data_IF_675386415737
#
_entry.id   IF_675386415737
#
_cell.length_a   1.000
_cell.length_b   1.000
_cell.length_c   1.000
_cell.angle_alpha   90.00
_cell.angle_beta   90.00
_cell.angle_gamma   90.00
#
_symmetry.space_group_name_H-M   'P 1'
#
loop_
_entity.id
_entity.type
_entity.pdbx_description
1 polymer ?
#
# COMPACT_ATOMS: atom_id res chain seq x y z
N UNK A 1 5.55 15.00 12.01
CA UNK A 1 5.52 15.94 11.08
C UNK A 1 6.34 14.81 9.54
N UNK A 2 5.75 15.09 8.58
CA UNK A 2 6.19 14.04 7.90
C UNK A 2 7.52 14.75 7.13
N UNK A 3 8.33 13.44 6.99
CA UNK A 3 9.87 13.50 6.99
C UNK A 3 9.98 13.58 5.67
N UNK A 4 11.42 12.85 5.25
CA UNK A 4 11.63 12.54 3.54
C UNK A 4 10.74 11.65 2.51
N UNK A 5 10.71 11.95 1.81
CA UNK A 5 10.21 10.66 0.63
C UNK A 5 11.23 9.76 0.54
N UNK A 6 10.69 8.32 0.57
CA UNK A 6 11.47 7.07 0.86
C UNK A 6 11.28 6.43 -0.09
N UNK A 7 10.08 6.52 -0.97
CA UNK A 7 9.47 5.45 -2.35
C UNK A 7 8.45 5.95 -3.04
N UNK A 8 8.92 5.35 -3.99
CA UNK A 8 7.76 5.94 -4.93
C UNK A 8 7.91 4.70 -5.67
N UNK A 9 6.30 4.35 -6.16
CA UNK A 9 6.00 3.75 -6.85
C UNK A 9 4.95 3.40 -7.97
N UNK A 10 5.05 2.34 -9.30
CA UNK A 10 3.84 2.17 -10.53
C UNK A 10 3.78 1.27 -10.11
N UNK A 11 2.36 0.42 -10.53
CA UNK A 11 2.27 -0.87 -10.95
C UNK A 11 0.72 -1.18 -11.54
N UNK A 12 -0.22 -2.28 -11.15
CA UNK A 12 -1.12 -2.45 -11.65
C UNK A 12 -1.87 -3.40 -10.64
N UNK A 13 -3.10 -3.34 -11.20
CA UNK A 13 -3.67 -4.49 -10.27
C UNK A 13 -4.09 -5.51 -10.87
N UNK A 14 -3.68 -7.18 -9.94
CA UNK A 14 -3.33 -8.14 -10.56
C UNK A 14 -4.71 -9.15 -10.80
N UNK A 15 -5.59 -9.14 -9.82
CA UNK A 15 -6.32 -9.44 -9.04
C UNK A 15 -7.26 -9.21 -8.03
N UNK A 16 -8.85 -9.32 -8.26
CA UNK A 16 -9.91 -8.64 -7.33
C UNK A 16 -10.89 -9.51 -7.04
N UNK A 17 -11.03 -9.72 -5.83
CA UNK A 17 -12.28 -10.57 -5.41
C UNK A 17 -13.25 -9.95 -4.20
N UNK A 18 -14.52 -10.20 -4.10
CA UNK A 18 -15.47 -10.02 -2.87
C UNK A 18 -15.21 -10.57 -2.07
N UNK A 19 -15.15 -10.04 -0.89
CA UNK A 19 -15.05 -11.21 0.32
C UNK A 19 -16.52 -11.13 1.10
N UNK A 20 -16.59 -12.22 1.58
CA UNK A 20 -17.86 -12.18 2.87
C UNK A 20 -17.61 -10.89 3.67
N UNK A 21 -18.88 -10.15 3.87
CA UNK A 21 -19.09 -9.19 4.34
C UNK A 21 -19.50 -9.78 5.86
N UNK A 22 -19.33 -9.18 7.00
CA UNK A 22 -19.35 -9.20 8.56
C UNK A 22 -20.69 -8.40 8.95
N UNK A 23 -21.16 -7.83 8.02
CA UNK A 23 -22.11 -6.86 8.06
C UNK A 23 -22.80 -6.45 6.76
N UNK A 24 -23.41 -5.61 6.33
CA UNK A 24 -24.56 -4.73 5.34
C UNK A 24 -23.29 -3.98 4.47
N UNK A 25 -22.07 -4.09 5.16
CA UNK A 25 -21.11 -2.93 4.49
C UNK A 25 -20.10 -3.96 3.28
N UNK A 26 -20.01 -3.58 2.07
CA UNK A 26 -19.37 -4.88 1.36
C UNK A 26 -17.69 -4.61 0.96
N UNK A 27 -17.60 -6.06 0.89
CA UNK A 27 -15.65 -6.20 1.30
C UNK A 27 -14.98 -6.64 0.33
N UNK A 28 -13.56 -5.87 -0.22
CA UNK A 28 -13.19 -6.34 -1.55
C UNK A 28 -11.77 -6.08 -0.99
N UNK A 29 -10.92 -7.53 -1.83
CA UNK A 29 -10.08 -8.47 -1.50
C UNK A 29 -9.27 -7.88 -3.10
N UNK A 30 -7.56 -6.53 -3.00
CA UNK A 30 -7.19 -6.19 -3.99
C UNK A 30 -5.90 -6.97 -4.27
N UNK A 31 -4.96 -7.53 -4.80
CA UNK A 31 -3.93 -7.19 -5.13
C UNK A 31 -3.13 -6.58 -6.42
N UNK A 32 -2.29 -6.26 -5.60
CA UNK A 32 -1.32 -5.29 -6.87
C UNK A 32 0.24 -5.34 -7.04
N UNK A 33 0.66 -5.78 -8.33
CA UNK A 33 2.14 -5.72 -8.34
C UNK A 33 3.17 -4.54 -8.80
N UNK A 34 3.71 -3.81 -8.45
CA UNK A 34 4.67 -2.00 -8.40
C UNK A 34 5.67 -2.85 -8.85
N UNK A 35 6.31 -1.88 -9.55
CA UNK A 35 8.04 -1.39 -9.41
C UNK A 35 8.21 0.24 -9.36
N UNK A 36 9.19 0.49 -8.46
CA UNK A 36 9.68 1.73 -8.00
C UNK A 36 11.15 1.90 -7.32
N UNK A 37 11.04 3.20 -6.70
CA UNK A 37 12.40 2.90 -6.04
C UNK A 37 12.07 3.26 -4.46
N UNK A 38 13.02 2.23 -3.79
CA UNK A 38 12.84 2.43 -1.97
C UNK A 38 14.45 3.38 -1.86
N UNK A 39 14.12 4.07 -1.20
CA UNK A 39 15.90 5.03 -0.60
C UNK A 39 16.67 4.84 -1.80
N UNK A 40 15.73 4.94 -3.39
CA UNK A 40 16.35 5.44 -4.17
C UNK A 40 17.28 3.82 -4.80
N UNK A 41 16.56 2.99 -4.24
CA UNK A 41 17.24 1.63 -4.91
C UNK A 41 15.80 0.97 -6.22
N UNK A 42 15.86 0.26 -6.63
CA UNK A 42 15.28 -0.33 -7.37
C UNK A 42 14.31 -1.78 -6.83
N UNK A 43 13.00 -1.22 -6.83
CA UNK A 43 12.68 -2.44 -5.92
C UNK A 43 11.41 -3.09 -6.90
N UNK A 44 10.58 -3.95 -6.21
CA UNK A 44 9.75 -4.69 -7.16
C UNK A 44 8.69 -4.43 -5.40
N UNK A 45 7.23 -4.11 -5.58
CA UNK A 45 6.78 -4.59 -4.79
C UNK A 45 5.24 -5.22 -5.27
N UNK A 46 4.68 -6.55 -4.31
CA UNK A 46 3.95 -6.94 -4.54
C UNK A 46 2.87 -7.03 -2.78
N UNK A 47 1.76 -6.29 -3.25
CA UNK A 47 0.74 -6.00 -1.76
C UNK A 47 -0.72 -6.82 -2.23
N UNK A 48 -1.14 -7.23 -1.50
CA UNK A 48 -2.75 -7.70 -1.08
C UNK A 48 -3.27 -6.79 0.18
N UNK A 49 -4.38 -5.98 -0.20
CA UNK A 49 -4.82 -5.61 0.76
C UNK A 49 -6.93 -5.66 0.75
N UNK A 50 -7.12 -5.60 1.96
CA UNK A 50 -8.73 -5.33 1.87
C UNK A 50 -8.92 -4.38 2.36
N UNK A 51 -10.32 -3.90 1.84
CA UNK A 51 -11.21 -3.13 1.95
C UNK A 51 -12.54 -3.18 2.51
N UNK A 52 -13.06 -2.02 3.61
CA UNK A 52 -14.66 -2.00 3.92
C UNK A 52 -15.06 -0.43 3.44
N UNK A 53 -16.47 -0.43 2.94
CA UNK A 53 -17.32 0.79 2.85
C UNK A 53 -17.42 0.81 4.20
N UNK A 54 -17.59 1.90 4.52
CA UNK A 54 -17.72 2.64 6.17
C UNK A 54 -19.14 3.43 5.85
N UNK A 55 -19.96 3.31 7.00
CA UNK A 55 -20.54 4.64 7.21
C UNK A 55 -20.33 6.38 6.54
N UNK A 56 -20.92 6.88 5.90
CA UNK A 56 -20.83 7.71 5.24
C UNK A 56 -19.95 7.93 3.56
N UNK A 57 -19.71 6.29 3.56
CA UNK A 57 -18.74 6.49 2.05
C UNK A 57 -17.65 6.43 1.83
N UNK A 58 -16.88 6.69 2.87
CA UNK A 58 -15.89 6.36 3.02
C UNK A 58 -15.28 5.12 3.24
N UNK A 59 -13.71 4.33 3.04
CA UNK A 59 -13.01 3.04 2.87
C UNK A 59 -12.33 3.20 4.07
N UNK A 60 -12.22 1.81 4.62
CA UNK A 60 -11.12 1.36 5.70
C UNK A 60 -10.00 0.12 4.70
N UNK A 61 -9.18 -0.04 4.90
CA UNK A 61 -8.74 -1.41 4.74
C UNK A 61 -7.03 -1.34 5.61
N UNK A 62 -6.75 -2.65 5.16
CA UNK A 62 -5.24 -3.01 5.92
C UNK A 62 -4.66 -4.11 4.74
N UNK A 63 -3.25 -4.02 4.88
CA UNK A 63 -2.62 -4.55 3.36
C UNK A 63 -1.43 -5.58 3.94
N UNK A 64 -1.11 -6.41 3.67
CA UNK A 64 0.15 -6.92 3.90
C UNK A 64 1.17 -7.17 2.54
N UNK A 65 1.92 -6.60 2.25
CA UNK A 65 3.13 -6.57 0.96
C UNK A 65 4.46 -7.49 1.33
N UNK A 66 5.20 -7.61 0.14
CA UNK A 66 6.42 -8.08 0.37
C UNK A 66 7.42 -7.05 -0.90
N UNK A 67 8.56 -6.40 -0.06
CA UNK A 67 9.48 -5.77 -1.33
C UNK A 67 10.41 -6.59 -1.19
N UNK A 68 11.12 -6.64 -2.77
CA UNK A 68 12.64 -6.89 -2.79
C UNK A 68 13.20 -6.10 -3.46
N UNK A 69 14.25 -5.40 -3.21
CA UNK A 69 15.16 -4.37 -3.73
C UNK A 69 16.35 -5.20 -4.93
N UNK A 70 16.74 -4.52 -5.64
CA UNK A 70 17.46 -5.05 -6.98
C UNK A 70 18.91 -5.63 -6.15
N UNK A 71 19.26 -4.89 -5.14
CA UNK A 71 20.60 -5.76 -4.75
C UNK A 71 20.16 -6.94 -3.65
N UNK A 72 18.70 -7.63 -3.47
CA UNK A 72 18.65 -8.47 -2.87
C UNK A 72 18.01 -8.74 -1.79
N UNK A 73 17.86 -7.48 -0.96
CA UNK A 73 17.52 -6.81 0.46
C UNK A 73 16.14 -7.37 0.19
N UNK A 74 15.31 -8.00 1.05
CA UNK A 74 13.91 -8.35 1.10
C UNK A 74 13.42 -7.46 2.43
N UNK A 75 11.62 -6.90 2.19
CA UNK A 75 11.18 -6.57 2.91
C UNK A 75 9.71 -7.19 3.42
N UNK A 76 8.88 -6.88 4.21
CA UNK A 76 7.62 -7.29 4.78
C UNK A 76 7.21 -5.96 5.47
N UNK A 77 6.06 -5.42 5.31
CA UNK A 77 5.11 -4.66 5.61
C UNK A 77 3.54 -4.98 6.05
N UNK A 78 3.48 -4.77 7.06
CA UNK A 78 1.52 -4.63 7.46
C UNK A 78 0.91 -3.02 6.94
N UNK A 79 0.17 -2.56 6.69
CA UNK A 79 -0.24 -1.31 6.07
C UNK A 79 -1.70 -1.23 6.49
N UNK A 80 -2.41 0.23 7.13
CA UNK A 80 -3.80 -0.02 7.60
C UNK A 80 -3.80 1.39 7.45
N UNK A 81 -5.36 2.12 6.11
CA UNK A 81 -5.33 3.49 6.29
C UNK A 81 -6.61 3.46 5.65
N UNK A 82 -7.14 4.70 5.59
CA UNK A 82 -8.70 5.20 5.28
C UNK A 82 -8.78 5.43 3.75
N UNK A 83 -9.55 5.57 2.79
CA UNK A 83 -9.97 6.04 1.49
C UNK A 83 -11.12 6.48 1.58
N UNK A 84 -11.00 6.70 -0.16
CA UNK A 84 -12.35 7.09 -0.80
C UNK A 84 -12.75 6.86 -2.09
N UNK A 85 -13.54 6.35 -2.26
CA UNK A 85 -14.03 6.42 -4.35
C UNK A 85 -13.43 7.72 -4.72
N UNK A 86 -12.57 7.72 -5.81
CA UNK A 86 -12.34 8.77 -6.95
C UNK A 86 -12.70 8.47 -8.27
N UNK A 87 -13.71 8.14 -8.65
CA UNK A 87 -14.23 7.55 -9.90
C UNK A 87 -15.51 6.51 -10.09
N UNK A 88 -15.40 5.69 -10.87
CA UNK A 88 -15.94 4.66 -11.68
C UNK A 88 -15.31 3.49 -11.21
N UNK A 89 -15.86 2.59 -11.15
CA UNK A 89 -15.78 1.13 -10.52
C UNK A 89 -14.72 1.25 -9.50
N UNK A 90 -13.29 0.60 -9.50
CA UNK A 90 -12.44 0.52 -8.25
C UNK A 90 -11.57 1.30 -8.04
N UNK A 91 -11.69 2.41 -8.84
CA UNK A 91 -10.98 3.87 -8.36
C UNK A 91 -11.07 4.53 -7.18
N UNK A 92 -9.91 4.40 -6.66
CA UNK A 92 -9.97 4.75 -4.98
C UNK A 92 -8.31 5.23 -4.61
N UNK A 93 -8.49 6.09 -3.19
CA UNK A 93 -7.69 6.59 -2.85
C UNK A 93 -7.33 6.65 -1.44
N UNK A 94 -6.09 6.28 -0.52
CA UNK A 94 -5.69 5.76 0.33
C UNK A 94 -4.66 6.57 0.87
N UNK A 95 -4.79 7.12 2.15
CA UNK A 95 -3.68 7.33 3.22
C UNK A 95 -3.89 6.93 4.05
N UNK A 96 -2.71 6.41 4.90
CA UNK A 96 -2.14 5.33 5.90
C UNK A 96 -1.16 5.52 6.37
N UNK A 97 -1.04 4.28 6.93
CA UNK A 97 0.28 4.00 7.75
C UNK A 97 0.76 2.56 7.19
N UNK A 98 2.07 2.45 6.61
CA UNK A 98 2.90 1.17 7.05
C UNK A 98 4.47 0.96 7.71
N UNK A 99 4.23 -0.03 8.34
CA UNK A 99 5.31 -0.70 9.47
C UNK A 99 6.20 -1.69 8.66
N UNK A 100 7.24 -1.75 8.24
CA UNK A 100 8.45 -3.01 7.92
C UNK A 100 8.40 -3.38 8.56
N UNK A 101 9.08 -4.68 8.19
CA UNK A 101 9.41 -6.01 9.08
C UNK A 101 10.77 -6.01 7.77
N UNK A 102 12.22 -6.41 8.59
CA UNK A 102 13.56 -6.91 7.47
C UNK A 102 13.81 -7.41 8.44
N UNK A 103 15.28 -8.22 7.74
CA UNK A 103 16.40 -8.60 8.38
C UNK A 103 17.93 -8.20 7.61
N UNK A 104 17.82 -7.21 6.52
CA UNK A 104 18.43 -6.47 6.46
C UNK A 104 19.27 -5.25 6.98
N UNK A 105 20.40 -5.54 7.31
CA UNK A 105 21.19 -4.68 8.22
C UNK A 105 21.16 -2.93 7.41
N UNK A 106 21.15 -3.25 5.83
CA UNK A 106 21.28 -1.87 5.12
C UNK A 106 19.72 -1.41 5.64
N UNK A 107 18.76 -1.61 5.37
CA UNK A 107 16.86 -1.17 5.61
C UNK A 107 16.99 -1.65 6.91
N UNK A 108 17.50 -1.87 7.98
CA UNK A 108 17.14 -2.14 9.80
C UNK A 108 16.43 -0.57 10.60
N UNK A 109 16.74 0.33 9.70
CA UNK A 109 16.34 1.71 10.40
C UNK A 109 14.65 2.13 9.70
N UNK A 110 14.42 1.15 8.85
CA UNK A 110 13.30 1.02 8.38
C UNK A 110 12.20 0.27 9.28
N UNK A 111 12.76 -0.69 9.80
CA UNK A 111 12.11 -0.84 11.49
C UNK A 111 11.47 -0.60 12.42
N UNK A 112 12.01 0.72 12.74
CA UNK A 112 12.17 1.57 13.66
C UNK A 112 10.99 2.76 13.65
N UNK A 113 10.97 2.71 12.29
CA UNK A 113 9.97 4.23 12.04
C UNK A 113 8.92 3.97 11.37
N UNK A 114 7.47 4.58 11.43
CA UNK A 114 6.57 4.64 11.25
C UNK A 114 6.24 5.09 9.66
N UNK A 115 6.38 4.82 8.83
CA UNK A 115 5.65 4.87 7.02
C UNK A 115 4.34 5.30 6.91
N UNK A 116 4.58 6.76 6.51
CA UNK A 116 2.85 7.42 5.99
C UNK A 116 3.13 6.81 4.25
N UNK A 117 1.82 6.40 3.59
CA UNK A 117 2.01 6.41 2.27
C UNK A 117 0.50 7.03 2.11
N UNK A 118 0.70 7.23 0.37
CA UNK A 118 -0.47 7.82 -0.15
C UNK A 118 -0.26 6.57 -1.10
N UNK A 119 -1.66 6.16 -1.88
CA UNK A 119 -2.47 4.97 -2.55
C UNK A 119 -2.97 5.36 -3.65
N UNK A 120 -3.17 5.77 -4.88
CA UNK A 120 -4.02 5.52 -5.79
C UNK A 120 -4.46 4.74 -7.15
N UNK A 121 -5.13 4.24 -6.70
CA UNK A 121 -5.68 3.82 -8.16
C UNK A 121 -6.56 4.25 -8.93
N UNK A 122 -6.38 3.98 -10.34
CA UNK A 122 -7.30 4.58 -11.27
C UNK A 122 -8.21 3.47 -12.21
N UNK A 123 -9.59 4.14 -12.63
CA UNK A 123 -10.45 2.92 -13.40
C UNK A 123 -9.90 2.03 -14.45
N UNK A 124 -8.52 2.06 -14.94
CA UNK A 124 -7.64 1.34 -15.34
C UNK A 124 -7.02 0.05 -15.19
N UNK A 125 -6.93 -0.08 -13.55
CA UNK A 125 -6.08 -0.90 -12.39
C UNK A 125 -4.51 -0.35 -12.66
N UNK A 126 -4.31 1.25 -12.80
CA UNK A 126 -3.08 1.40 -12.58
C UNK A 126 -3.03 1.81 -11.24
N UNK A 127 -2.22 1.96 -10.72
CA UNK A 127 -1.30 2.56 -9.35
C UNK A 127 -0.64 3.53 -9.09
N UNK A 128 -0.59 4.16 -8.44
CA UNK A 128 0.68 5.03 -7.77
C UNK A 128 0.51 5.28 -6.75
N UNK A 129 2.11 4.75 -6.11
CA UNK A 129 1.92 5.05 -4.41
C UNK A 129 3.35 5.76 -4.14
N UNK A 130 3.11 6.57 -2.94
CA UNK A 130 4.30 7.16 -2.47
C UNK A 130 4.63 7.02 -0.78
N UNK A 131 5.73 7.18 -0.27
CA UNK A 131 5.87 6.35 0.95
C UNK A 131 7.03 7.74 1.67
N UNK A 132 6.61 8.01 2.67
CA UNK A 132 7.58 8.86 3.57
C UNK A 132 7.67 8.35 5.08
N UNK A 133 8.68 8.64 5.54
CA UNK A 133 9.38 8.76 6.86
C UNK A 133 8.58 9.30 7.63
N UNK A 134 7.63 9.13 8.99
CA UNK A 134 7.09 9.69 9.84
C UNK A 134 8.20 10.38 10.89
N UNK A 135 8.23 11.85 10.97
CA UNK A 135 9.22 12.20 12.22
C UNK A 135 8.30 13.03 13.16
#
# INVERSE_FOLDING_TARGET
MLGEMIGEFWGKVTSQRVLPSDGPDPSIETSVQQRGKLLGVDTTDNVTYWSVMRAGGGLYGEANGIQMTDEGNALTYTAQGAGRFTGIGTAVSFRGSLFFQTNSKKLEHLGNVAVIFEFELDENGNTHATLWEWK
#
